data_IF_943848974863
#
_entry.id   IF_943848974863
#
_cell.length_a   1.000
_cell.length_b   1.000
_cell.length_c   1.000
_cell.angle_alpha   90.00
_cell.angle_beta   90.00
_cell.angle_gamma   90.00
#
_symmetry.space_group_name_H-M   'P 1'
#
loop_
_entity.id
_entity.type
_entity.pdbx_description
1 polymer ?
#
# COMPACT_ATOMS: atom_id res chain seq x y z
N UNK A 1 29.44 35.41 14.11
CA UNK A 1 29.65 34.23 13.48
C UNK A 1 28.83 33.77 14.54
N UNK A 2 27.58 33.11 13.94
CA UNK A 2 26.47 32.22 14.96
C UNK A 2 26.64 31.39 14.06
N UNK A 3 26.67 30.04 14.67
CA UNK A 3 26.74 28.48 13.87
C UNK A 3 25.48 28.31 14.47
N UNK A 4 24.38 28.35 13.75
CA UNK A 4 23.19 27.69 13.60
C UNK A 4 23.42 26.01 13.43
N UNK A 5 22.99 25.62 14.64
CA UNK A 5 22.82 23.85 14.49
C UNK A 5 21.20 23.15 14.14
N UNK A 6 21.63 23.29 12.85
CA UNK A 6 20.21 22.55 12.07
C UNK A 6 19.81 21.97 11.61
N UNK A 7 21.18 20.84 12.50
CA UNK A 7 20.93 19.61 12.09
C UNK A 7 20.24 18.37 12.90
N UNK A 8 18.94 18.94 13.78
CA UNK A 8 18.49 17.95 14.16
C UNK A 8 16.80 18.28 13.78
N UNK A 9 16.68 18.53 12.98
CA UNK A 9 15.18 19.20 12.43
C UNK A 9 14.78 18.38 11.56
N UNK A 10 15.53 17.81 10.56
CA UNK A 10 15.49 16.62 9.28
C UNK A 10 15.45 15.13 9.43
N UNK A 11 16.37 14.99 10.26
CA UNK A 11 16.22 12.97 10.71
C UNK A 11 15.00 12.93 11.98
N UNK A 12 14.43 13.78 12.23
CA UNK A 12 13.42 13.57 12.99
C UNK A 12 12.18 13.44 12.24
N UNK A 13 12.16 13.91 10.80
CA UNK A 13 11.15 13.96 9.85
C UNK A 13 11.33 12.77 9.01
N UNK A 14 11.97 11.57 9.21
CA UNK A 14 11.92 10.38 8.44
C UNK A 14 11.44 9.39 9.46
N UNK A 15 11.72 10.04 10.82
CA UNK A 15 11.26 8.90 12.06
C UNK A 15 9.75 9.75 12.13
N UNK A 16 9.12 10.54 12.14
CA UNK A 16 7.72 11.53 12.43
C UNK A 16 7.04 10.43 11.42
N UNK A 17 7.01 11.10 9.90
CA UNK A 17 6.71 10.20 8.84
C UNK A 17 6.34 8.60 9.25
N UNK A 18 6.97 7.59 9.45
CA UNK A 18 7.22 6.51 9.78
C UNK A 18 6.76 6.33 11.27
N UNK A 19 6.98 7.30 12.62
CA UNK A 19 6.10 7.29 14.04
C UNK A 19 4.82 7.45 13.96
N UNK A 20 4.32 8.13 13.09
CA UNK A 20 2.44 8.33 13.28
C UNK A 20 1.86 7.24 12.70
N UNK A 21 2.66 6.44 12.03
CA UNK A 21 2.01 5.14 11.29
C UNK A 21 1.82 4.07 12.41
N UNK A 22 2.46 3.92 13.42
CA UNK A 22 2.98 2.60 14.36
C UNK A 22 2.00 3.30 15.80
N UNK A 23 0.88 4.08 15.98
CA UNK A 23 0.33 4.31 17.35
C UNK A 23 -1.15 3.93 17.27
N UNK A 24 -1.29 2.89 16.42
CA UNK A 24 -2.71 2.30 16.87
C UNK A 24 -2.72 0.71 16.34
N UNK A 25 -2.20 0.00 17.96
CA UNK A 25 -1.55 -1.46 17.61
C UNK A 25 -2.06 -1.32 19.47
N UNK A 26 -2.88 -1.13 19.64
CA UNK A 26 -3.20 -1.19 21.61
C UNK A 26 -4.33 -2.37 21.86
N UNK A 27 -3.52 -3.43 22.54
CA UNK A 27 -3.96 -4.79 22.57
C UNK A 27 -5.19 -4.83 23.21
N UNK A 28 -5.55 -5.98 23.52
CA UNK A 28 -6.56 -6.35 24.37
C UNK A 28 -5.61 -7.95 24.80
N UNK A 29 -5.34 -8.41 26.14
CA UNK A 29 -5.16 -9.33 26.54
C UNK A 29 -6.35 -9.50 27.32
N UNK A 30 -6.81 -10.98 27.04
CA UNK A 30 -7.69 -12.01 27.89
C UNK A 30 -7.43 -12.99 28.29
N UNK A 31 -6.57 -13.09 29.31
CA UNK A 31 -6.62 -15.03 29.89
C UNK A 31 -7.73 -15.72 30.11
N UNK A 32 -8.01 -17.39 29.84
CA UNK A 32 -9.51 -17.34 30.08
C UNK A 32 -9.00 -18.80 29.81
N UNK A 33 -9.21 -19.92 30.74
CA UNK A 33 -8.82 -21.14 30.81
C UNK A 33 -9.98 -22.39 29.86
N UNK A 34 -8.85 -23.00 29.96
CA UNK A 34 -9.51 -24.72 29.84
C UNK A 34 -11.02 -25.14 30.02
N UNK A 35 -11.54 -26.10 28.97
CA UNK A 35 -12.51 -26.96 29.41
C UNK A 35 -12.22 -27.94 28.29
N UNK A 36 -12.04 -28.90 28.26
CA UNK A 36 -12.44 -30.50 27.33
C UNK A 36 -13.55 -30.77 27.50
N UNK A 37 -14.49 -31.57 26.01
CA UNK A 37 -15.10 -32.40 26.80
C UNK A 37 -15.71 -32.76 24.60
N UNK A 38 -14.75 -34.30 24.41
CA UNK A 38 -15.09 -35.32 23.93
C UNK A 38 -16.96 -35.17 23.46
N UNK A 39 -16.99 -35.61 22.34
CA UNK A 39 -18.10 -36.85 22.14
C UNK A 39 -18.45 -36.73 20.54
N UNK A 40 -18.16 -37.67 19.92
CA UNK A 40 -18.99 -38.59 18.73
C UNK A 40 -19.61 -38.13 17.39
N UNK A 41 -18.99 -38.57 16.73
CA UNK A 41 -19.93 -38.61 15.49
C UNK A 41 -21.46 -39.57 15.48
N UNK A 42 -22.25 -39.03 14.51
CA UNK A 42 -22.73 -40.04 13.45
C UNK A 42 -22.21 -39.75 12.16
N UNK A 43 -21.67 -41.34 11.44
CA UNK A 43 -22.42 -41.68 9.69
C UNK A 43 -23.52 -41.49 9.15
N UNK A 44 -23.64 -40.93 8.32
CA UNK A 44 -24.84 -40.85 6.85
C UNK A 44 -24.60 -40.62 6.14
N UNK A 45 -24.50 -41.67 4.97
CA UNK A 45 -24.39 -42.12 3.59
C UNK A 45 -25.34 -41.18 2.43
N UNK A 46 -24.17 -41.36 1.56
CA UNK A 46 -25.03 -41.40 0.40
C UNK A 46 -26.10 -40.87 -0.29
N UNK A 47 -26.58 -39.93 -1.06
CA UNK A 47 -26.84 -40.26 -3.08
C UNK A 47 -26.35 -39.64 -3.76
N UNK A 48 -26.17 -40.26 -4.81
CA UNK A 48 -25.60 -39.71 -6.30
C UNK A 48 -26.68 -39.48 -6.82
N UNK A 49 -26.91 -38.19 -7.47
CA UNK A 49 -27.77 -37.80 -8.26
C UNK A 49 -27.29 -37.31 -9.72
N UNK A 50 -27.04 -38.07 -10.86
CA UNK A 50 -26.27 -37.57 -12.16
C UNK A 50 -27.39 -36.52 -12.58
N UNK A 51 -26.83 -35.09 -13.37
CA UNK A 51 -27.34 -34.63 -14.58
C UNK A 51 -26.92 -33.61 -14.85
N UNK A 52 -26.82 -34.25 -16.04
CA UNK A 52 -26.62 -33.99 -17.95
C UNK A 52 -25.91 -32.74 -17.92
N UNK A 53 -24.54 -32.91 -18.43
CA UNK A 53 -24.14 -32.13 -19.12
C UNK A 53 -24.08 -31.02 -20.06
N UNK A 54 -24.39 -29.03 -19.80
CA UNK A 54 -24.71 -28.38 -20.95
C UNK A 54 -23.53 -27.85 -21.25
N UNK A 55 -22.99 -28.14 -22.39
CA UNK A 55 -21.69 -27.53 -23.03
C UNK A 55 -21.67 -25.92 -23.22
N UNK A 56 -20.98 -25.03 -22.34
CA UNK A 56 -21.40 -23.57 -22.67
C UNK A 56 -19.91 -23.49 -23.91
N UNK A 57 -20.72 -22.65 -24.74
CA UNK A 57 -20.08 -22.11 -25.66
C UNK A 57 -19.04 -20.78 -25.38
N UNK A 58 -17.83 -21.33 -25.17
CA UNK A 58 -16.58 -20.13 -25.12
C UNK A 58 -16.75 -18.59 -25.96
N UNK A 59 -17.93 -17.59 -26.17
CA UNK A 59 -17.44 -16.44 -26.14
C UNK A 59 -15.94 -15.98 -26.05
N UNK A 60 -15.39 -15.92 -26.42
CA UNK A 60 -13.62 -15.29 -26.50
C UNK A 60 -14.11 -13.92 -26.76
N UNK A 61 -14.21 -13.08 -25.26
CA UNK A 61 -14.43 -12.00 -24.94
C UNK A 61 -12.70 -11.06 -24.99
N UNK A 62 -12.30 -10.76 -26.13
CA UNK A 62 -11.37 -10.07 -26.02
C UNK A 62 -10.60 -9.13 -25.17
N UNK A 63 -10.37 -9.02 -24.06
CA UNK A 63 -9.62 -8.14 -23.30
C UNK A 63 -8.75 -7.24 -23.57
N UNK A 64 -9.57 -6.12 -24.11
CA UNK A 64 -8.44 -4.95 -24.56
C UNK A 64 -7.83 -4.02 -23.36
N UNK A 65 -6.68 -4.76 -22.98
CA UNK A 65 -5.79 -4.45 -21.64
C UNK A 65 -5.55 -3.00 -22.17
N UNK A 66 -6.31 -1.83 -21.61
CA UNK A 66 -6.07 -0.55 -21.81
C UNK A 66 -4.75 0.09 -21.05
N UNK A 67 -3.85 0.61 -21.85
CA UNK A 67 -2.63 0.58 -21.49
C UNK A 67 -2.70 1.97 -20.98
N UNK A 68 -2.82 1.92 -19.65
CA UNK A 68 -2.94 3.12 -18.35
C UNK A 68 -1.82 4.02 -18.86
N UNK A 69 -1.76 5.07 -19.73
CA UNK A 69 -0.52 5.74 -19.73
C UNK A 69 -0.01 6.16 -17.89
N UNK A 70 1.40 6.12 -17.76
CA UNK A 70 1.87 5.71 -16.70
C UNK A 70 1.71 7.75 -15.87
N UNK A 71 0.66 7.40 -15.06
CA UNK A 71 0.36 9.13 -14.82
C UNK A 71 2.05 10.10 -14.28
N UNK A 72 1.55 11.08 -14.28
CA UNK A 72 3.11 12.24 -14.18
C UNK A 72 2.87 13.17 -12.67
N UNK A 73 3.62 13.72 -12.39
CA UNK A 73 3.78 14.41 -11.27
C UNK A 73 2.63 13.92 -9.64
N UNK A 74 1.74 14.64 -9.27
CA UNK A 74 1.12 14.27 -8.23
C UNK A 74 -0.08 13.55 -8.76
N UNK A 75 -0.35 13.46 -9.72
CA UNK A 75 -1.98 12.81 -10.57
C UNK A 75 -2.39 11.54 -10.00
N UNK A 76 -3.44 11.61 -9.37
CA UNK A 76 -3.80 10.55 -8.30
C UNK A 76 -4.93 9.26 -9.75
N UNK A 77 -4.61 7.85 -9.76
CA UNK A 77 -4.86 6.91 -10.37
C UNK A 77 -5.40 5.99 -10.07
N UNK A 78 -6.72 5.85 -10.47
CA UNK A 78 -7.33 4.62 -10.08
C UNK A 78 -6.44 3.40 -10.16
N UNK A 79 -6.46 2.65 -9.44
CA UNK A 79 -5.52 1.61 -10.04
C UNK A 79 -7.10 0.10 -9.70
N UNK A 80 -6.71 -0.42 -10.78
CA UNK A 80 -8.20 -1.97 -11.05
C UNK A 80 -7.30 -3.04 -10.95
N UNK A 81 -7.46 -4.12 -10.80
CA UNK A 81 -7.25 -5.32 -11.64
C UNK A 81 -8.04 -5.43 -12.59
N UNK A 82 -8.01 -6.08 -13.78
CA UNK A 82 -8.64 -6.84 -14.93
C UNK A 82 -10.04 -7.35 -14.21
N UNK A 83 -11.15 -7.02 -14.37
CA UNK A 83 -12.38 -7.42 -14.26
C UNK A 83 -13.01 -9.21 -14.92
N UNK A 84 -12.44 -10.02 -14.01
CA UNK A 84 -12.37 -11.29 -14.83
C UNK A 84 -13.37 -12.03 -14.14
N UNK A 85 -14.06 -11.99 -13.60
CA UNK A 85 -15.35 -12.66 -12.83
C UNK A 85 -15.19 -14.16 -13.23
N UNK A 86 -14.96 -14.14 -14.52
CA UNK A 86 -14.69 -15.69 -14.90
C UNK A 86 -13.06 -15.96 -15.27
N UNK A 87 -12.16 -15.37 -14.36
CA UNK A 87 -11.24 -15.87 -14.87
C UNK A 87 -10.48 -16.79 -13.75
N UNK A 88 -9.61 -17.63 -14.50
CA UNK A 88 -9.10 -18.84 -13.59
C UNK A 88 -8.22 -18.01 -12.10
N UNK A 89 -8.74 -18.82 -10.84
CA UNK A 89 -7.99 -18.30 -9.67
C UNK A 89 -6.63 -17.58 -9.93
N UNK A 90 -5.68 -18.60 -10.75
CA UNK A 90 -4.48 -18.07 -11.29
C UNK A 90 -4.56 -16.96 -11.88
N UNK A 91 -4.97 -16.61 -12.81
CA UNK A 91 -5.09 -15.22 -13.84
C UNK A 91 -5.77 -14.11 -12.80
N UNK A 92 -6.48 -14.16 -11.73
CA UNK A 92 -7.06 -13.36 -10.67
C UNK A 92 -6.16 -13.07 -9.87
N UNK A 93 -5.49 -14.02 -9.32
CA UNK A 93 -4.08 -13.83 -8.58
C UNK A 93 -2.91 -12.76 -9.13
N UNK A 94 -3.20 -13.23 -10.18
CA UNK A 94 -1.73 -12.64 -10.53
C UNK A 94 -1.98 -10.96 -11.34
N UNK A 95 -3.33 -10.48 -11.71
CA UNK A 95 -3.81 -9.43 -11.73
C UNK A 95 -4.34 -8.61 -10.11
N UNK A 96 -4.46 -9.44 -8.93
CA UNK A 96 -4.22 -8.54 -8.16
C UNK A 96 -2.91 -8.35 -7.57
N UNK A 97 -2.05 -9.12 -7.63
CA UNK A 97 -0.17 -8.21 -7.62
C UNK A 97 -0.19 -7.47 -8.37
N UNK A 98 -0.42 -7.50 -9.39
CA UNK A 98 -0.20 -6.80 -10.20
C UNK A 98 -0.53 -5.40 -10.07
N UNK A 99 -1.80 -5.21 -9.56
CA UNK A 99 -2.75 -4.29 -9.08
C UNK A 99 -1.66 -3.41 -7.66
N UNK A 100 -1.82 -4.56 -6.74
CA UNK A 100 -0.76 -3.95 -5.82
C UNK A 100 0.47 -3.34 -5.62
N UNK A 101 1.69 -4.21 -6.61
CA UNK A 101 2.47 -3.52 -6.88
C UNK A 101 2.19 -1.80 -7.13
N UNK A 102 1.41 -1.59 -8.34
CA UNK A 102 0.60 -0.44 -9.17
C UNK A 102 0.59 0.43 -7.98
N UNK A 103 -0.08 0.43 -6.98
CA UNK A 103 -0.59 1.07 -5.77
C UNK A 103 0.81 1.70 -5.13
N UNK A 104 1.98 0.89 -4.55
CA UNK A 104 2.95 1.12 -4.23
C UNK A 104 4.29 1.78 -5.17
N UNK A 105 3.99 2.00 -6.35
CA UNK A 105 4.68 2.62 -7.36
C UNK A 105 3.71 3.55 -7.56
N UNK A 106 2.93 3.87 -7.50
CA UNK A 106 1.59 5.13 -7.34
C UNK A 106 2.28 5.99 -6.19
N UNK A 107 1.87 5.46 -4.44
CA UNK A 107 2.42 5.84 -3.27
C UNK A 107 3.63 6.76 -3.51
N UNK A 108 4.96 5.57 -4.26
CA UNK A 108 6.31 6.64 -4.43
C UNK A 108 6.28 7.60 -4.80
N UNK A 109 5.48 7.24 -6.50
CA UNK A 109 5.42 8.64 -7.07
C UNK A 109 4.60 9.87 -6.42
N UNK A 110 3.38 9.81 -6.01
CA UNK A 110 2.94 10.88 -4.90
C UNK A 110 4.04 11.05 -3.25
N UNK A 111 4.80 10.50 -3.19
CA UNK A 111 5.46 11.43 -2.45
C UNK A 111 6.60 11.55 -2.83
N UNK A 112 7.17 11.67 -4.48
CA UNK A 112 8.11 12.17 -4.83
C UNK A 112 7.74 13.71 -5.37
N UNK A 113 6.61 13.64 -5.58
CA UNK A 113 5.70 14.90 -6.15
C UNK A 113 5.51 15.63 -4.96
N UNK A 114 5.54 15.63 -3.99
CA UNK A 114 4.71 16.05 -2.60
C UNK A 114 6.36 16.97 -1.85
N UNK A 115 7.61 16.52 -2.15
CA UNK A 115 8.41 16.50 -1.62
C UNK A 115 9.17 17.52 -3.01
N UNK A 116 8.89 17.48 -3.72
CA UNK A 116 9.38 18.65 -4.85
C UNK A 116 8.31 19.76 -5.42
N UNK A 117 7.59 20.07 -4.31
CA UNK A 117 6.75 20.65 -3.88
C UNK A 117 5.51 20.51 -5.32
N UNK A 118 4.97 20.01 -5.75
CA UNK A 118 3.97 19.52 -6.59
C UNK A 118 2.55 18.98 -5.68
N UNK A 119 1.73 19.78 -5.41
CA UNK A 119 0.49 19.31 -4.40
C UNK A 119 -0.98 19.38 -5.26
N UNK A 120 -0.83 19.61 -7.02
CA UNK A 120 -1.56 20.04 -7.40
C UNK A 120 -3.05 18.79 -7.21
N UNK A 121 -3.04 17.59 -7.10
CA UNK A 121 -3.88 16.41 -6.98
C UNK A 121 -3.84 15.95 -5.37
N UNK A 122 -4.20 16.63 -4.50
CA UNK A 122 -4.05 16.56 -2.72
C UNK A 122 -5.70 16.82 -2.36
N UNK A 123 -6.71 16.98 -2.99
CA UNK A 123 -7.85 17.19 -2.46
C UNK A 123 -8.36 15.81 -1.83
N UNK A 124 -9.02 15.42 -0.72
CA UNK A 124 -9.43 14.26 -0.41
C UNK A 124 -10.52 13.90 -1.29
N UNK A 125 -11.02 14.18 -2.29
CA UNK A 125 -12.08 13.53 -3.41
C UNK A 125 -10.71 12.83 -4.28
N UNK A 126 -9.62 13.47 -4.63
CA UNK A 126 -8.66 12.58 -5.22
C UNK A 126 -7.99 11.64 -4.87
N UNK A 127 -7.32 12.12 -3.43
CA UNK A 127 -6.84 10.76 -2.67
C UNK A 127 -7.73 9.35 -1.94
N UNK A 128 -8.78 9.70 -2.37
CA UNK A 128 -9.78 8.64 -2.01
C UNK A 128 -9.91 8.06 -3.44
N UNK A 129 -9.40 8.11 -4.39
CA UNK A 129 -9.36 7.38 -5.69
C UNK A 129 -8.24 6.16 -5.12
N UNK A 130 -7.39 6.61 -4.19
CA UNK A 130 -5.87 5.65 -4.35
C UNK A 130 -5.92 5.52 -2.90
N UNK A 131 -6.66 5.59 -1.48
CA UNK A 131 -6.26 5.87 -0.45
C UNK A 131 -7.86 4.62 0.50
N UNK A 132 -7.90 3.95 1.10
CA UNK A 132 -8.72 3.82 1.78
C UNK A 132 -9.41 4.59 2.88
N UNK A 133 -11.11 4.96 2.79
CA UNK A 133 -11.54 6.15 3.56
C UNK A 133 -11.26 6.61 4.69
N UNK A 134 -10.59 5.16 5.93
CA UNK A 134 -10.38 5.44 7.06
C UNK A 134 -8.86 5.36 7.23
N UNK A 135 -8.13 5.35 5.97
CA UNK A 135 -6.52 6.01 5.95
C UNK A 135 -6.50 7.21 5.77
N UNK A 136 -7.45 8.33 5.36
CA UNK A 136 -6.89 9.17 4.46
C UNK A 136 -6.21 9.74 5.51
N UNK A 137 -6.13 10.29 6.32
CA UNK A 137 -5.48 11.34 7.71
C UNK A 137 -4.25 10.53 7.47
N UNK A 138 -4.00 9.22 7.01
CA UNK A 138 -2.59 8.97 7.60
C UNK A 138 -1.98 9.38 6.09
N UNK A 139 -2.20 10.18 5.19
CA UNK A 139 -1.91 10.42 4.15
C UNK A 139 -1.55 12.27 3.86
N UNK A 140 -3.03 12.38 4.47
CA UNK A 140 -3.20 14.27 4.59
C UNK A 140 -2.11 14.57 5.53
N UNK A 141 -1.84 14.19 6.44
CA UNK A 141 -1.04 14.71 7.40
C UNK A 141 0.63 15.17 7.00
N UNK A 142 1.36 13.66 6.23
CA UNK A 142 2.26 13.34 5.73
C UNK A 142 2.54 14.59 4.93
N UNK A 143 1.37 14.86 3.75
CA UNK A 143 1.18 15.99 2.59
C UNK A 143 1.34 17.38 3.82
N UNK A 144 0.62 17.66 4.10
CA UNK A 144 0.34 19.06 5.43
C UNK A 144 1.88 18.94 5.82
N UNK A 145 2.51 18.01 6.21
CA UNK A 145 4.21 18.06 7.18
C UNK A 145 4.72 18.58 6.09
N UNK A 146 4.87 18.10 4.56
CA UNK A 146 5.32 18.30 3.80
C UNK A 146 5.86 19.40 3.29
N UNK A 147 4.47 20.46 2.78
CA UNK A 147 4.15 21.61 2.79
C UNK A 147 4.65 22.48 3.32
N UNK A 148 4.92 22.42 4.88
CA UNK A 148 5.06 23.09 6.23
C UNK A 148 6.94 22.90 6.05
N UNK A 149 7.08 21.63 5.68
CA UNK A 149 9.10 21.72 5.66
C UNK A 149 9.39 22.56 4.16
N UNK A 150 8.77 22.33 2.98
CA UNK A 150 9.49 23.27 2.37
C UNK A 150 9.37 24.46 2.52
N UNK A 151 8.14 25.13 3.01
CA UNK A 151 7.93 26.50 3.67
C UNK A 151 9.29 26.76 4.54
N UNK A 152 9.39 25.61 5.36
CA UNK A 152 10.37 26.22 6.50
C UNK A 152 11.67 26.25 5.90
N UNK A 153 12.20 25.58 5.13
CA UNK A 153 13.65 25.50 4.49
C UNK A 153 14.09 26.16 3.15
N UNK A 154 13.00 26.96 2.83
CA UNK A 154 13.20 28.13 1.91
C UNK A 154 13.09 26.97 0.75
N UNK A 155 12.47 25.98 0.47
CA UNK A 155 12.57 25.72 -0.96
C UNK A 155 12.68 24.16 -1.07
N UNK A 156 12.07 23.33 -2.21
CA UNK A 156 12.20 22.00 -2.46
C UNK A 156 13.04 20.76 -2.12
N UNK A 157 12.73 20.06 -2.09
CA UNK A 157 13.37 18.63 -2.40
C UNK A 157 14.54 18.65 -3.86
N UNK A 158 15.24 18.01 -3.84
CA UNK A 158 15.78 17.54 -5.57
C UNK A 158 15.98 16.22 -5.38
N UNK A 159 16.44 15.28 -6.75
CA UNK A 159 16.58 13.93 -6.30
C UNK A 159 14.87 13.43 -5.85
N UNK A 160 15.10 11.97 -5.74
CA UNK A 160 13.87 10.81 -5.64
C UNK A 160 14.34 10.23 -4.65
N UNK A 161 13.50 9.72 -4.05
CA UNK A 161 13.05 8.69 -3.31
C UNK A 161 12.65 6.97 -4.26
N UNK A 162 13.46 6.48 -4.19
CA UNK A 162 13.45 5.19 -4.86
C UNK A 162 12.95 4.20 -4.24
N UNK A 163 12.02 2.90 -4.87
CA UNK A 163 12.13 1.82 -4.34
C UNK A 163 12.34 0.68 -4.98
N UNK A 164 13.05 -0.38 -4.46
CA UNK A 164 13.62 -1.96 -4.93
C UNK A 164 13.22 -3.16 -4.19
N UNK A 165 13.40 -4.12 -4.76
CA UNK A 165 13.09 -5.32 -4.47
C UNK A 165 11.30 -5.48 -4.10
N UNK A 166 10.69 -5.24 -4.39
CA UNK A 166 9.60 -4.82 -4.45
C UNK A 166 8.46 -6.70 -4.68
N UNK A 167 7.95 -6.74 -3.70
CA UNK A 167 7.92 -7.75 -3.85
C UNK A 167 6.44 -8.22 -2.36
N UNK A 168 5.23 -9.12 -3.51
CA UNK A 168 3.97 -9.65 -2.63
C UNK A 168 4.51 -10.23 -1.47
N UNK A 169 4.06 -10.22 -0.28
CA UNK A 169 4.86 -11.35 0.89
C UNK A 169 3.36 -11.77 1.12
N UNK A 170 2.66 -11.57 1.45
CA UNK A 170 0.88 -12.25 1.98
C UNK A 170 -0.31 -11.68 1.06
N UNK A 171 -0.94 -12.59 1.10
CA UNK A 171 -2.50 -12.44 -0.11
C UNK A 171 -3.37 -13.15 0.89
N UNK A 172 -4.30 -12.23 1.32
CA UNK A 172 -5.94 -12.82 2.02
C UNK A 172 -6.84 -12.68 1.31
N UNK A 173 -7.81 -13.20 1.42
CA UNK A 173 -9.74 -12.71 1.77
C UNK A 173 -10.04 -11.78 2.40
N UNK A 174 -10.68 -11.13 2.21
CA UNK A 174 -11.49 -10.16 2.96
C UNK A 174 -12.55 -10.28 3.27
N UNK A 175 -13.09 -10.45 3.98
CA UNK A 175 -14.78 -10.52 4.60
C UNK A 175 -15.47 -9.33 4.71
N UNK A 176 -16.58 -8.72 4.24
CA UNK A 176 -16.90 -7.20 4.05
C UNK A 176 -18.08 -7.45 4.94
N UNK A 177 -18.71 -6.45 5.91
CA UNK A 177 -19.39 -6.45 6.94
C UNK A 177 -21.03 -7.28 6.17
N UNK A 178 -21.37 -6.68 5.11
CA UNK A 178 -22.22 -7.31 4.62
C UNK A 178 -22.17 -8.56 3.75
N UNK A 179 -21.56 -9.56 4.58
CA UNK A 179 -21.01 -10.96 3.83
C UNK A 179 -20.78 -10.84 2.52
N UNK A 180 -20.23 -10.19 2.29
CA UNK A 180 -19.47 -10.36 1.04
C UNK A 180 -17.79 -10.48 1.14
N UNK A 181 -17.56 -11.07 0.26
CA UNK A 181 -16.30 -12.01 0.48
C UNK A 181 -15.39 -11.83 -1.00
N UNK A 182 -14.20 -11.18 -0.64
CA UNK A 182 -13.52 -11.18 -2.31
C UNK A 182 -11.83 -11.54 -1.97
N UNK A 183 -11.81 -12.78 -2.53
CA UNK A 183 -10.05 -13.82 -2.99
C UNK A 183 -9.36 -12.82 -3.15
N UNK A 184 -8.06 -12.65 -2.83
CA UNK A 184 -7.09 -11.98 -2.68
C UNK A 184 -7.68 -10.26 -2.70
N UNK A 185 -8.15 -9.98 -2.05
CA UNK A 185 -8.50 -8.63 -1.33
C UNK A 185 -7.59 -7.58 -0.99
N UNK A 186 -6.52 -8.51 0.16
CA UNK A 186 -6.00 -7.70 0.75
C UNK A 186 -4.52 -8.30 0.59
N UNK A 187 -3.59 -7.47 0.25
CA UNK A 187 -1.73 -7.87 -0.57
C UNK A 187 -0.97 -6.76 0.64
N UNK A 188 -0.47 -7.68 1.63
CA UNK A 188 0.94 -7.29 2.07
C UNK A 188 1.99 -6.91 0.85
N UNK A 189 2.69 -5.94 0.80
CA UNK A 189 3.71 -5.55 -0.53
C UNK A 189 4.64 -4.74 0.53
N UNK A 190 6.50 -5.56 0.23
CA UNK A 190 7.33 -5.28 1.04
C UNK A 190 8.29 -4.57 0.34
N UNK A 191 9.33 -3.38 0.34
CA UNK A 191 9.86 -3.29 -0.44
C UNK A 191 11.11 -2.32 0.50
N UNK A 192 12.41 -2.41 -0.37
CA UNK A 192 13.45 -0.91 0.11
C UNK A 192 12.92 0.16 -0.60
N UNK A 193 12.73 1.24 0.41
CA UNK A 193 12.94 2.40 0.34
C UNK A 193 14.30 3.45 0.31
N UNK A 194 14.60 3.86 -0.48
CA UNK A 194 16.04 4.51 -0.11
C UNK A 194 16.13 5.90 -1.02
N UNK A 195 16.32 6.67 0.12
CA UNK A 195 16.26 8.32 0.12
C UNK A 195 18.12 8.62 0.13
N UNK A 196 18.91 7.90 -0.37
CA UNK A 196 20.28 8.42 -0.28
C UNK A 196 20.21 9.06 -1.28
N UNK A 197 19.41 9.01 -2.56
CA UNK A 197 19.65 10.38 -3.49
C UNK A 197 19.15 11.75 -2.94
N UNK A 198 17.84 11.99 -2.15
CA UNK A 198 16.98 13.39 -1.87
C UNK A 198 18.34 13.84 -1.24
N UNK A 199 18.51 15.42 -1.51
CA UNK A 199 18.93 16.69 -1.63
C UNK A 199 17.74 17.70 -0.99
N UNK A 200 18.03 18.46 -0.13
CA UNK A 200 17.57 19.66 0.51
C UNK A 200 17.79 20.48 -0.46
N UNK A 201 17.00 21.93 0.40
CA UNK A 201 17.46 23.11 -1.33
C UNK A 201 18.78 23.30 -1.08
N UNK A 202 19.64 23.27 -0.35
CA UNK A 202 20.99 23.54 -0.47
C UNK A 202 21.95 22.87 -0.77
N UNK A 203 21.49 21.40 -1.65
CA UNK A 203 21.64 20.46 -1.87
C UNK A 203 22.67 19.30 -1.13
N UNK A 204 22.71 19.77 0.38
CA UNK A 204 23.04 18.41 1.23
C UNK A 204 22.08 17.41 1.30
N UNK A 205 22.36 15.81 1.65
CA UNK A 205 21.70 14.99 1.77
C UNK A 205 20.29 14.91 2.69
N UNK A 206 19.55 14.62 2.49
CA UNK A 206 18.45 14.78 3.29
C UNK A 206 18.10 14.24 4.13
N UNK A 207 18.36 12.92 3.68
CA UNK A 207 19.21 11.60 5.20
C UNK A 207 20.33 10.81 5.04
N UNK A 208 20.89 11.01 6.36
CA UNK A 208 22.02 10.32 6.26
C UNK A 208 22.11 9.28 7.37
N UNK A 209 23.07 8.35 7.40
CA UNK A 209 23.28 7.13 8.41
C UNK A 209 22.08 5.86 7.98
N UNK A 210 22.16 5.06 8.42
CA UNK A 210 21.48 4.01 8.71
C UNK A 210 19.87 3.98 7.86
N UNK A 211 19.39 5.44 8.50
CA UNK A 211 17.61 5.72 8.00
C UNK A 211 17.80 6.01 7.30
N UNK A 212 19.05 6.01 6.25
CA UNK A 212 18.52 6.32 4.19
C UNK A 212 18.19 5.60 3.91
N UNK A 213 18.23 4.29 4.05
CA UNK A 213 17.50 3.03 3.76
C UNK A 213 16.74 2.38 4.70
N UNK A 214 15.46 1.82 4.31
CA UNK A 214 14.62 1.50 5.12
C UNK A 214 13.88 0.06 4.43
N UNK A 215 13.15 -1.06 5.49
CA UNK A 215 12.66 -1.82 4.77
C UNK A 215 10.83 -1.29 4.91
N UNK A 216 10.25 -1.26 4.12
CA UNK A 216 9.19 -1.16 3.84
C UNK A 216 8.32 -1.86 3.56
N UNK A 217 6.76 -2.18 4.61
CA UNK A 217 5.79 -2.73 4.31
C UNK A 217 4.46 -2.03 3.61
N UNK A 218 3.94 -1.97 2.61
CA UNK A 218 2.54 -1.68 2.20
C UNK A 218 1.38 -2.82 2.74
N UNK A 219 -0.27 -2.34 3.28
CA UNK A 219 -1.05 -3.05 2.88
C UNK A 219 -1.74 -2.42 1.76
N UNK A 220 -2.07 -3.36 0.74
CA UNK A 220 -3.19 -2.95 -0.03
C UNK A 220 -4.32 -3.65 -0.07
N UNK A 221 -5.77 -3.17 -0.52
CA UNK A 221 -7.03 -3.08 0.28
C UNK A 221 -7.84 -3.06 -1.47
N UNK A 222 -8.38 -4.06 -1.54
CA UNK A 222 -9.45 -4.32 -3.12
C UNK A 222 -11.08 -3.75 -2.31
N UNK A 223 -11.30 -2.96 -2.99
CA UNK A 223 -12.61 -2.15 -2.27
C UNK A 223 -14.03 -2.49 -2.98
N UNK A 224 -15.04 -3.06 -2.70
CA UNK A 224 -16.19 -3.60 -3.40
C UNK A 224 -16.33 -3.22 -4.71
N UNK A 225 -15.89 -1.99 -5.05
CA UNK A 225 -15.68 -1.20 -6.39
C UNK A 225 -15.17 -1.83 -7.48
N UNK A 226 -13.90 -2.88 -7.19
CA UNK A 226 -12.79 -3.69 -7.74
C UNK A 226 -11.83 -2.48 -7.52
N UNK A 227 -11.65 -1.22 -7.17
CA UNK A 227 -10.47 -0.45 -7.24
C UNK A 227 -9.49 -0.96 -5.90
N UNK A 228 -8.08 -1.20 -6.00
CA UNK A 228 -6.95 -1.63 -5.22
C UNK A 228 -6.86 -0.28 -4.76
N UNK A 229 -6.51 -0.08 -3.42
CA UNK A 229 -6.14 1.29 -2.78
C UNK A 229 -5.04 0.81 -1.55
N UNK A 230 -4.50 1.83 -1.14
CA UNK A 230 -3.52 1.94 -0.52
C UNK A 230 -4.34 1.76 1.17
N UNK A 231 -3.64 0.89 1.67
CA UNK A 231 -4.52 0.83 2.94
C UNK A 231 -3.45 1.03 4.87
N UNK A 232 -2.57 1.50 4.43
CA UNK A 232 -1.23 1.78 5.36
C UNK A 232 -0.20 1.18 5.43
N UNK A 233 1.19 1.78 5.71
CA UNK A 233 2.08 1.39 5.72
C UNK A 233 2.89 1.17 7.02
N UNK A 234 3.53 0.31 6.95
CA UNK A 234 4.79 -0.07 8.39
C UNK A 234 6.11 -0.06 7.55
N UNK A 235 7.09 0.51 8.47
CA UNK A 235 8.78 0.18 8.51
C UNK A 235 8.52 -1.27 9.45
N UNK A 236 9.67 -2.19 8.52
CA UNK A 236 10.05 -3.03 9.10
C UNK A 236 11.31 -3.09 10.04
N UNK A 237 12.27 -2.19 9.52
CA UNK A 237 13.82 -2.23 10.39
C UNK A 237 14.18 -0.61 9.48
N UNK A 238 15.53 -0.15 9.55
CA UNK A 238 16.10 0.65 8.81
C UNK A 238 17.45 -0.46 8.21
N UNK A 239 17.67 0.11 7.21
CA UNK A 239 18.13 -0.78 6.08
C UNK A 239 17.57 -1.58 5.06
N UNK A 240 18.02 -2.16 4.12
CA UNK A 240 17.86 -3.23 3.32
C UNK A 240 18.47 -4.21 3.15
N UNK A 241 17.57 -4.97 3.50
CA UNK A 241 18.48 -6.83 3.56
C UNK A 241 19.23 -6.47 2.15
N UNK A 242 20.43 -6.84 1.94
CA UNK A 242 21.24 -7.45 1.04
C UNK A 242 20.28 -8.54 0.31
N UNK A 243 19.87 -8.73 -0.84
CA UNK A 243 19.18 -9.89 -1.93
C UNK A 243 20.18 -10.39 -2.22
#
# INVERSE_FOLDING_TARGET
MKTLNTRTGLAAMSVALMLALSACGGGAQAAGESSETTSSAPVATASASASAASTPTATKASASASVVAEPKGSEVVEVRAADDTNADATIAKQAAIKAAKRVVAQDNRLLNAWLHGDFEHTSDEELLKFVAPEKLKQVTDPIQSARNDIKNNGGVFTGNVTIRDVAVTDIFTYDYPDGTSYPYSVLRVKFCEDWTQLRTPDGERAVTGPDSTATVEVSVLRLQDGRYVYNGSRELGTGCASS
#
